data_IF_558249209707
#
_entry.id   IF_558249209707
#
_cell.length_a   1.000
_cell.length_b   1.000
_cell.length_c   1.000
_cell.angle_alpha   90.00
_cell.angle_beta   90.00
_cell.angle_gamma   90.00
#
_symmetry.space_group_name_H-M   'P 1'
#
loop_
_entity.id
_entity.type
_entity.pdbx_description
1 polymer ?
#
# COMPACT_ATOMS: atom_id res chain seq x y z
N UNK A 1 -0.61 9.14 -8.57
CA UNK A 1 -1.60 9.33 -7.08
C UNK A 1 -0.72 8.95 -5.68
N UNK A 2 -0.14 7.63 -5.91
CA UNK A 2 0.58 6.45 -5.60
C UNK A 2 1.89 7.18 -4.70
N UNK A 3 2.17 8.27 -6.03
CA UNK A 3 3.66 8.71 -5.30
C UNK A 3 3.82 10.00 -4.52
N UNK A 4 1.94 10.75 -4.15
CA UNK A 4 1.91 11.66 -3.53
C UNK A 4 1.71 11.04 -2.54
N UNK A 5 1.20 10.28 -2.10
CA UNK A 5 0.86 10.26 -0.86
C UNK A 5 2.34 9.97 0.21
N UNK A 6 2.10 10.34 1.13
CA UNK A 6 2.89 10.42 2.41
C UNK A 6 2.97 8.75 3.00
N UNK A 7 3.87 8.81 2.22
CA UNK A 7 4.24 7.00 2.61
C UNK A 7 5.63 6.32 2.93
N UNK A 8 6.23 5.50 3.31
CA UNK A 8 7.11 4.73 3.13
C UNK A 8 7.75 4.39 1.98
N UNK A 9 8.71 4.56 1.20
CA UNK A 9 9.34 4.46 0.03
C UNK A 9 8.58 3.15 -0.39
N UNK A 10 9.16 2.05 0.29
CA UNK A 10 8.69 0.48 0.39
C UNK A 10 7.15 0.17 -0.13
N UNK A 11 6.16 0.97 0.51
CA UNK A 11 4.69 0.78 0.19
C UNK A 11 4.28 1.17 -0.95
N UNK A 12 5.13 2.13 -1.19
CA UNK A 12 5.03 3.09 -2.68
C UNK A 12 5.26 2.41 -3.88
N UNK A 13 6.91 1.89 -3.60
CA UNK A 13 6.98 0.89 -4.55
C UNK A 13 6.11 -0.64 -4.39
N UNK A 14 6.01 -1.21 -3.81
CA UNK A 14 4.87 -2.72 -3.33
C UNK A 14 3.49 -2.05 -4.33
N UNK A 15 2.95 -0.97 -3.88
CA UNK A 15 1.44 -0.35 -4.58
C UNK A 15 1.41 -0.29 -5.84
N UNK A 16 2.93 0.21 -6.47
CA UNK A 16 3.21 0.26 -8.01
C UNK A 16 3.55 -1.03 -8.88
N UNK A 17 4.08 -1.81 -8.18
CA UNK A 17 4.03 -3.22 -8.50
C UNK A 17 2.95 -3.24 -8.71
N UNK A 18 2.07 -3.88 -7.58
CA UNK A 18 0.11 -4.12 -7.29
C UNK A 18 -0.82 -3.83 -8.14
N UNK A 19 -0.14 -2.66 -8.71
CA UNK A 19 -1.10 -1.57 -10.19
C UNK A 19 -0.64 -2.30 -11.14
N UNK A 20 0.16 -2.66 -11.39
CA UNK A 20 0.77 -3.17 -13.01
C UNK A 20 0.75 -5.12 -12.87
N UNK A 21 0.27 -5.74 -11.86
CA UNK A 21 0.00 -6.98 -11.98
C UNK A 21 1.57 -7.67 -12.01
N UNK A 22 2.33 -6.71 -11.31
CA UNK A 22 3.90 -7.44 -11.16
C UNK A 22 4.43 -7.38 -9.44
N UNK A 23 3.34 -8.18 -9.05
CA UNK A 23 3.96 -8.83 -7.17
C UNK A 23 4.38 -10.05 -7.83
N UNK A 24 4.75 -11.07 -6.81
CA UNK A 24 4.73 -12.53 -6.74
C UNK A 24 4.16 -13.19 -5.99
N UNK A 25 2.59 -13.14 -7.02
CA UNK A 25 2.08 -14.12 -6.76
C UNK A 25 1.41 -15.35 -6.94
N UNK A 26 0.92 -16.49 -6.62
CA UNK A 26 0.62 -18.19 -7.23
C UNK A 26 0.60 -17.70 -8.64
N UNK A 27 -0.76 -16.43 -9.10
CA UNK A 27 -0.90 -16.91 -10.52
C UNK A 27 0.28 -16.18 -11.50
N UNK A 28 1.00 -15.27 -11.27
CA UNK A 28 2.44 -15.17 -11.89
C UNK A 28 3.46 -15.77 -11.79
N UNK A 29 3.37 -16.61 -10.51
CA UNK A 29 4.83 -17.99 -10.90
C UNK A 29 3.83 -19.09 -11.62
N UNK A 30 2.90 -19.58 -11.63
CA UNK A 30 2.36 -19.94 -12.88
C UNK A 30 2.06 -20.02 -14.34
N UNK A 31 1.93 -17.67 -14.73
CA UNK A 31 2.36 -17.71 -16.40
C UNK A 31 3.48 -18.05 -16.35
N UNK A 32 5.05 -18.23 -15.30
CA UNK A 32 6.36 -18.46 -15.92
C UNK A 32 6.46 -19.91 -15.70
N UNK A 33 5.94 -20.67 -15.60
CA UNK A 33 6.01 -21.88 -15.30
C UNK A 33 6.75 -22.54 -14.12
N UNK A 34 6.47 -21.65 -13.35
CA UNK A 34 7.12 -22.00 -12.03
C UNK A 34 6.54 -22.96 -10.87
N UNK A 35 7.14 -23.66 -9.73
CA UNK A 35 6.12 -24.27 -8.94
C UNK A 35 5.51 -22.94 -7.86
N UNK A 36 4.22 -23.29 -7.78
CA UNK A 36 3.54 -22.46 -6.99
C UNK A 36 2.25 -23.34 -6.47
N UNK A 37 2.03 -23.12 -5.10
CA UNK A 37 0.72 -23.53 -4.34
C UNK A 37 -0.51 -22.55 -4.85
N UNK A 38 -1.50 -23.10 -5.54
CA UNK A 38 -2.49 -22.15 -6.60
C UNK A 38 -3.51 -21.51 -5.93
N UNK A 39 -3.69 -21.66 -3.83
CA UNK A 39 -4.49 -21.33 -3.84
C UNK A 39 -4.08 -20.02 -2.67
N UNK A 40 -4.50 -18.93 -2.26
CA UNK A 40 -4.00 -18.32 -1.40
C UNK A 40 -4.02 -18.58 -0.20
N UNK A 41 -2.53 -18.34 -0.07
CA UNK A 41 -1.88 -18.88 1.71
C UNK A 41 -2.44 -17.80 2.76
N UNK A 42 -3.44 -16.75 2.74
CA UNK A 42 -4.26 -16.10 4.03
C UNK A 42 -5.18 -16.50 4.15
N UNK A 43 -6.30 -16.80 2.85
CA UNK A 43 -7.26 -17.48 3.32
C UNK A 43 -7.69 -19.23 3.21
N UNK A 44 -7.13 -19.38 2.11
CA UNK A 44 -6.87 -21.00 1.38
C UNK A 44 -8.30 -21.56 0.87
N UNK A 45 -8.97 -20.05 0.28
CA UNK A 45 -10.16 -20.34 0.15
C UNK A 45 -10.23 -19.88 -1.71
N UNK A 46 -9.77 -19.57 -2.18
CA UNK A 46 -9.55 -18.74 -3.36
C UNK A 46 -7.91 -18.78 -3.79
N UNK A 47 -8.15 -18.74 -5.53
CA UNK A 47 -6.90 -18.51 -6.18
C UNK A 47 -6.22 -17.64 -5.91
N UNK A 48 -4.57 -17.45 -5.32
CA UNK A 48 -3.72 -16.56 -5.09
C UNK A 48 -3.41 -15.56 -6.46
N UNK A 49 -4.05 -14.32 -5.96
CA UNK A 49 -4.10 -13.04 -7.26
C UNK A 49 -3.78 -12.14 -6.27
N UNK A 50 -2.73 -11.18 -7.00
CA UNK A 50 -2.65 -9.30 -6.35
C UNK A 50 -3.77 -8.68 -5.99
N UNK A 51 -4.88 -8.86 -6.81
CA UNK A 51 -6.50 -8.25 -6.52
C UNK A 51 -6.86 -9.33 -5.32
N UNK A 52 -6.80 -10.50 -5.22
CA UNK A 52 -7.48 -11.10 -3.82
C UNK A 52 -6.64 -10.54 -2.55
N UNK A 53 -5.52 -10.89 -2.54
CA UNK A 53 -4.41 -10.51 -1.58
C UNK A 53 -4.84 -9.11 -0.78
N UNK A 54 -4.85 -8.22 -2.04
CA UNK A 54 -5.10 -6.38 -1.16
C UNK A 54 -6.83 -6.53 -0.97
N UNK A 55 -7.54 -6.98 -2.17
CA UNK A 55 -9.39 -6.64 -2.09
C UNK A 55 -9.55 -7.42 -1.63
N UNK A 56 -9.98 -8.78 -2.58
CA UNK A 56 -10.82 -9.76 -2.26
C UNK A 56 -10.60 -11.11 -0.71
N UNK A 57 -9.88 -10.69 -0.26
CA UNK A 57 -9.23 -12.19 0.57
C UNK A 57 -9.79 -11.82 1.61
N UNK A 58 -10.82 -12.63 2.49
CA UNK A 58 -11.47 -12.54 3.63
C UNK A 58 -10.47 -11.92 5.24
N UNK A 59 -9.07 -12.77 4.93
CA UNK A 59 -7.93 -12.41 5.46
C UNK A 59 -7.58 -11.02 5.77
N UNK A 60 -7.68 -9.90 4.78
CA UNK A 60 -7.62 -9.05 4.01
C UNK A 60 -8.52 -7.75 4.19
N UNK A 61 -9.84 -8.55 4.23
CA UNK A 61 -10.73 -8.28 4.77
C UNK A 61 -10.72 -7.13 6.46
N UNK A 62 -10.61 -8.17 7.01
CA UNK A 62 -10.49 -8.22 8.66
C UNK A 62 -9.35 -7.30 8.99
N UNK A 63 -8.30 -6.81 7.97
CA UNK A 63 -7.27 -6.26 8.56
C UNK A 63 -7.91 -4.89 7.34
N UNK A 64 -8.74 -4.58 6.39
CA UNK A 64 -9.11 -2.96 6.57
C UNK A 64 -10.10 -2.80 7.58
N UNK A 65 -10.96 -3.83 7.72
CA UNK A 65 -12.10 -3.37 8.96
C UNK A 65 -11.28 -2.88 10.25
N UNK A 66 -10.21 -3.39 10.22
CA UNK A 66 -9.52 -3.07 11.89
C UNK A 66 -8.69 -1.68 11.30
N UNK A 67 -7.95 -1.45 10.27
CA UNK A 67 -7.32 -0.11 10.11
C UNK A 67 -8.45 1.39 9.75
N UNK A 68 -9.54 0.98 9.23
CA UNK A 68 -10.70 2.10 9.06
C UNK A 68 -11.27 2.20 10.15
N UNK A 69 -11.37 1.06 11.11
CA UNK A 69 -11.96 1.65 12.52
C UNK A 69 -10.65 2.25 13.40
N UNK A 70 -9.73 2.07 13.06
CA UNK A 70 -8.62 2.98 14.03
C UNK A 70 -8.58 4.74 13.59
N UNK A 71 -8.43 4.44 11.94
CA UNK A 71 -8.45 5.99 11.49
C UNK A 71 -9.90 6.46 11.43
N UNK A 72 -10.83 6.14 12.52
CA UNK A 72 -12.16 6.28 11.86
C UNK A 72 -12.77 6.72 10.94
N UNK A 73 -12.00 6.18 9.45
CA UNK A 73 -12.75 6.38 7.95
C UNK A 73 -14.16 6.25 7.80
N UNK A 74 -15.12 7.18 7.56
CA UNK A 74 -16.09 6.66 7.30
C UNK A 74 -16.46 5.97 5.61
N UNK A 75 -15.44 5.17 5.49
CA UNK A 75 -15.30 4.59 4.26
C UNK A 75 -15.76 3.19 4.37
N UNK A 76 -16.15 2.18 3.51
CA UNK A 76 -16.51 0.82 3.37
C UNK A 76 -15.03 0.54 3.23
N UNK A 77 -14.79 -0.71 3.33
CA UNK A 77 -13.79 -1.96 2.97
C UNK A 77 -13.91 -2.05 1.30
N UNK A 78 -12.99 -1.83 1.09
CA UNK A 78 -12.43 -2.49 -0.61
C UNK A 78 -13.16 -3.95 -0.74
N UNK A 79 -13.94 -4.40 -1.44
CA UNK A 79 -14.67 -6.02 -1.73
C UNK A 79 -15.13 -5.80 -3.36
N UNK A 80 -15.06 -5.00 -3.91
CA UNK A 80 -15.83 -5.53 -5.18
C UNK A 80 -15.24 -4.92 -6.29
N UNK A 81 -14.18 -4.16 -5.67
CA UNK A 81 -13.13 -2.57 -6.86
C UNK A 81 -12.34 -3.95 -8.21
N UNK A 82 -12.14 -3.21 -9.13
CA UNK A 82 -11.46 -3.36 -10.01
C UNK A 82 -9.86 -3.71 -9.50
N UNK A 83 -9.74 -2.82 -8.80
CA UNK A 83 -8.68 -1.95 -8.30
C UNK A 83 -8.44 -1.34 -7.12
N UNK A 84 -7.14 -1.29 -6.31
CA UNK A 84 -7.55 -0.82 -4.73
C UNK A 84 -7.53 0.98 -5.00
N UNK A 85 -6.91 1.21 -5.90
CA UNK A 85 -7.33 2.97 -6.70
C UNK A 85 -8.71 2.64 -7.00
N UNK A 86 -9.42 2.25 -7.87
CA UNK A 86 -10.73 2.41 -7.50
C UNK A 86 -11.59 2.94 -6.40
N UNK A 87 -11.15 1.54 -5.22
CA UNK A 87 -11.84 2.36 -4.02
C UNK A 87 -11.20 3.57 -3.53
N UNK A 88 -10.00 3.73 -3.40
CA UNK A 88 -8.95 4.48 -3.19
C UNK A 88 -9.93 6.05 -3.69
N UNK A 89 -9.83 6.28 -4.83
CA UNK A 89 -10.65 7.49 -5.09
C UNK A 89 -12.08 8.34 -4.71
N UNK A 90 -13.03 7.51 -4.40
CA UNK A 90 -14.10 7.87 -3.75
C UNK A 90 -13.74 8.00 -2.31
N UNK A 91 -13.09 7.13 -2.01
CA UNK A 91 -12.87 7.01 -0.49
C UNK A 91 -12.14 8.23 0.35
N UNK A 92 -11.61 8.84 -0.26
CA UNK A 92 -10.60 10.14 -0.48
C UNK A 92 -10.90 11.32 -0.67
N UNK A 93 -12.14 11.48 -1.29
CA UNK A 93 -13.06 13.09 -1.62
C UNK A 93 -13.93 12.94 -0.43
N UNK A 94 -14.40 12.51 0.62
CA UNK A 94 -14.78 12.77 1.82
C UNK A 94 -13.84 13.14 2.96
N UNK A 95 -13.36 13.96 3.21
CA UNK A 95 -12.41 14.15 4.21
C UNK A 95 -12.39 13.88 5.40
N UNK A 96 -12.25 13.30 6.25
CA UNK A 96 -12.25 13.45 7.44
C UNK A 96 -12.95 14.82 8.61
N UNK A 97 -14.14 14.53 9.14
CA UNK A 97 -14.62 16.05 10.03
C UNK A 97 -13.23 16.72 10.96
N UNK A 98 -12.26 17.59 10.54
CA UNK A 98 -10.96 17.94 10.92
C UNK A 98 -10.66 17.21 12.05
N UNK A 99 -10.12 16.11 12.39
CA UNK A 99 -9.21 15.96 13.34
C UNK A 99 -7.58 16.38 13.08
N UNK A 100 -7.50 17.57 14.07
CA UNK A 100 -5.75 17.99 13.83
C UNK A 100 -5.17 16.85 14.23
N UNK A 101 -3.96 17.23 13.21
CA UNK A 101 -3.02 16.49 12.78
C UNK A 101 -2.08 16.50 13.92
N UNK A 102 -2.29 16.63 14.91
CA UNK A 102 -1.00 16.78 16.07
C UNK A 102 -1.08 15.93 16.37
N UNK A 103 0.30 15.02 15.79
CA UNK A 103 1.06 13.98 16.54
C UNK A 103 2.14 13.41 15.93
N UNK A 104 2.38 13.21 14.73
CA UNK A 104 3.25 12.70 13.87
C UNK A 104 3.99 13.49 13.15
N UNK A 105 4.93 14.37 13.90
CA UNK A 105 5.89 15.58 13.52
C UNK A 105 6.95 14.40 13.71
N UNK A 106 7.44 13.81 13.04
CA UNK A 106 9.11 13.18 13.45
C UNK A 106 9.74 14.59 12.92
N UNK A 107 10.36 15.21 13.02
CA UNK A 107 11.22 16.25 12.30
C UNK A 107 12.02 15.73 10.90
N UNK A 108 11.74 16.27 9.78
CA UNK A 108 12.37 15.90 8.94
C UNK A 108 14.01 16.33 9.04
N UNK A 109 15.05 15.67 8.78
CA UNK A 109 16.35 15.47 8.50
C UNK A 109 16.64 17.14 7.81
N UNK A 110 17.15 17.92 8.14
CA UNK A 110 17.18 18.65 7.24
C UNK A 110 18.56 18.83 6.59
N UNK A 111 18.18 18.74 5.05
CA UNK A 111 19.83 18.33 4.47
C UNK A 111 20.28 19.74 4.04
N UNK A 112 20.97 20.68 5.37
CA UNK A 112 21.24 21.73 5.10
C UNK A 112 22.31 21.93 5.99
N UNK A 113 23.68 20.97 6.22
CA UNK A 113 24.87 20.50 6.68
C UNK A 113 25.71 19.69 6.15
N UNK A 114 25.71 19.60 4.50
CA UNK A 114 27.11 19.43 3.74
C UNK A 114 28.40 20.39 4.06
N UNK A 115 28.71 20.64 4.73
CA UNK A 115 30.08 21.84 4.55
C UNK A 115 31.03 21.25 3.69
N UNK A 116 31.12 22.11 2.67
CA UNK A 116 32.20 21.45 1.64
C UNK A 116 33.51 21.47 2.42
N UNK A 117 33.98 19.96 1.95
CA UNK A 117 35.36 19.93 2.24
C UNK A 117 36.62 20.90 1.57
N UNK A 118 37.06 21.55 2.54
CA UNK A 118 38.13 22.52 2.07
C UNK A 118 39.58 21.79 1.61
N UNK A 119 39.41 21.98 0.18
CA UNK A 119 40.63 21.44 -0.44
C UNK A 119 41.44 21.98 -0.41
N UNK A 120 42.60 21.59 0.48
CA UNK A 120 44.25 21.51 0.42
C UNK A 120 44.77 21.51 -0.42
N UNK A 121 45.35 22.40 -1.18
CA UNK A 121 46.54 22.12 -2.34
C UNK A 121 47.09 23.52 -3.00
N UNK A 122 48.29 23.87 -2.51
CA UNK A 122 49.44 23.56 -2.79
C UNK A 122 50.55 24.28 -1.83
#
# INVERSE_FOLDING_TARGET
>A
MIWKAWTPPKVRFFLWLAQQDRCWTADRLARRGLHHHPRCLLCDQAFETIHHIIIACPFTQQIWHEVLAWFRLPVGCPNQEDSLLDWWKPATQHPPPTAERDGIHHPAPTLDGMEAPQQLRV
#
